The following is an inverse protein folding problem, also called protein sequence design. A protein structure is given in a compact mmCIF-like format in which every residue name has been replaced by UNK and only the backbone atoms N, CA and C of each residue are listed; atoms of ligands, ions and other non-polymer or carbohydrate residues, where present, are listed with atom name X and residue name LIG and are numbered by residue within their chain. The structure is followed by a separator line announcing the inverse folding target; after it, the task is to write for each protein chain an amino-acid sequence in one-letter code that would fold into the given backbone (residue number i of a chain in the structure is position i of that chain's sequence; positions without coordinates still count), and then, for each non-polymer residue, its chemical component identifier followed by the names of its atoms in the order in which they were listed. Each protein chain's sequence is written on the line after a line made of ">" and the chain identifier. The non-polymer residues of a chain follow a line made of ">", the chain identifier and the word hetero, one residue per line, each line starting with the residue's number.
data_IF_740364422371
#
_entry.id   IF_740364422371
#
_cell.length_a   1.000
_cell.length_b   1.000
_cell.length_c   1.000
_cell.angle_alpha   90.00
_cell.angle_beta   90.00
_cell.angle_gamma   90.00
#
_symmetry.space_group_name_H-M   'P 1'
#
loop_
_entity.id
_entity.type
_entity.pdbx_description
1 polymer ?
#
# COMPACT_ATOMS: atom_id res chain seq x y z
N UNK A 1 -9.76 18.18 -6.58
CA UNK A 1 -10.38 17.57 -7.41
C UNK A 1 -9.27 16.29 -8.23
N UNK A 2 -8.13 16.55 -9.18
CA UNK A 2 -7.24 15.50 -9.84
C UNK A 2 -6.66 14.83 -9.14
N UNK A 3 -6.30 14.86 -7.81
CA UNK A 3 -5.88 14.07 -6.90
C UNK A 3 -6.76 12.83 -6.32
N UNK A 4 -7.79 13.02 -6.04
CA UNK A 4 -9.09 11.73 -5.92
C UNK A 4 -9.06 11.60 -6.90
N UNK A 5 -9.79 11.22 -8.24
CA UNK A 5 -9.74 11.40 -9.47
C UNK A 5 -8.37 10.34 -10.06
N UNK A 6 -7.37 10.37 -9.57
CA UNK A 6 -6.13 9.95 -9.99
C UNK A 6 -6.07 8.58 -8.98
N UNK A 7 -6.44 8.61 -7.88
CA UNK A 7 -6.37 7.89 -6.72
C UNK A 7 -7.79 6.62 -7.43
N UNK A 8 -8.59 7.33 -7.85
CA UNK A 8 -9.63 6.49 -8.05
C UNK A 8 -9.19 5.79 -9.24
N UNK A 9 -8.38 6.14 -10.19
CA UNK A 9 -8.31 5.39 -11.44
C UNK A 9 -6.65 4.62 -10.84
N UNK A 10 -6.43 4.59 -10.20
CA UNK A 10 -4.77 3.81 -9.82
C UNK A 10 -5.39 2.63 -8.98
N UNK A 11 -6.86 2.84 -8.10
CA UNK A 11 -7.49 1.45 -7.60
C UNK A 11 -7.77 0.80 -8.30
N UNK A 12 -9.04 1.48 -9.41
CA UNK A 12 -9.72 0.46 -10.21
C UNK A 12 -8.72 -0.16 -10.98
N UNK A 13 -7.02 0.68 -11.24
CA UNK A 13 -6.54 -0.47 -12.12
C UNK A 13 -5.73 -1.74 -11.48
N UNK A 14 -5.80 -1.49 -10.22
CA UNK A 14 -4.69 -2.89 -9.09
C UNK A 14 -5.95 -3.91 -9.55
N UNK A 15 -4.90 -5.00 -10.14
CA UNK A 15 -4.83 -6.46 -10.23
C UNK A 15 -5.71 -6.61 -9.10
N UNK A 16 -6.96 -8.05 -8.62
CA UNK A 16 -7.49 -8.02 -7.59
C UNK A 16 -6.36 -9.20 -6.69
N UNK A 17 -5.69 -8.43 -5.81
CA UNK A 17 -4.81 -9.31 -5.06
C UNK A 17 -4.99 -10.60 -4.50
N UNK A 18 -4.11 -11.19 -4.71
CA UNK A 18 -4.41 -12.94 -4.12
C UNK A 18 -4.95 -12.85 -2.73
N UNK A 19 -5.39 -13.47 -2.10
CA UNK A 19 -5.90 -13.28 -0.58
C UNK A 19 -5.09 -12.96 0.81
N UNK A 20 -3.75 -13.33 0.72
CA UNK A 20 -2.95 -13.27 1.74
C UNK A 20 -1.40 -12.87 1.74
N UNK A 21 -1.16 -11.98 0.67
CA UNK A 21 0.46 -11.61 0.74
C UNK A 21 0.31 -10.30 0.78
N UNK A 22 -0.86 -9.08 0.47
CA UNK A 22 -0.43 -7.55 0.65
C UNK A 22 -1.89 -7.12 0.65
N UNK A 23 -1.87 -6.13 1.79
CA UNK A 23 -2.86 -5.51 2.04
C UNK A 23 -3.28 -4.60 1.07
N UNK A 24 -4.14 -3.81 0.51
CA UNK A 24 -5.06 -3.29 -0.85
C UNK A 24 -4.47 -1.65 -0.47
N UNK A 25 -4.31 -0.55 -1.30
CA UNK A 25 -4.17 0.52 -1.21
C UNK A 25 -5.36 0.95 -0.60
N UNK A 26 -5.46 1.40 0.96
CA UNK A 26 -6.10 2.27 1.50
C UNK A 26 -5.87 3.54 0.97
N UNK A 27 -6.89 4.49 1.94
CA UNK A 27 -6.95 5.93 2.24
C UNK A 27 -5.18 6.39 2.49
N UNK A 28 -4.69 5.94 3.81
CA UNK A 28 -3.94 6.31 4.47
C UNK A 28 -2.47 6.29 3.57
N UNK A 29 -2.72 5.12 3.46
CA UNK A 29 -1.35 4.53 1.83
C UNK A 29 -1.29 5.48 0.88
N UNK A 30 -2.76 5.20 0.17
CA UNK A 30 -2.60 6.66 -0.84
C UNK A 30 -1.95 8.37 -0.53
N UNK A 31 -2.31 8.34 0.38
CA UNK A 31 -2.27 9.83 0.96
C UNK A 31 -0.49 10.02 1.42
N UNK A 32 0.01 9.10 1.82
CA UNK A 32 1.23 8.44 1.86
C UNK A 32 2.32 8.47 0.48
N UNK A 33 1.59 7.64 -0.52
CA UNK A 33 2.30 8.00 -1.82
C UNK A 33 2.38 9.14 -2.23
N UNK A 34 1.14 9.83 -2.53
CA UNK A 34 1.29 11.58 -2.76
C UNK A 34 2.05 12.40 -2.14
N UNK A 35 2.14 12.11 -0.50
CA UNK A 35 3.03 13.32 0.07
C UNK A 35 4.44 12.47 -0.10
N UNK A 36 4.64 11.57 -0.26
CA UNK A 36 6.06 11.15 -0.88
C UNK A 36 6.90 11.18 -2.13
N UNK A 37 5.76 11.25 -3.07
CA UNK A 37 5.51 11.52 -4.41
C UNK A 37 5.90 13.15 -5.11
N UNK A 38 5.10 14.11 -4.15
CA UNK A 38 5.08 14.96 -4.18
C UNK A 38 6.13 15.99 -3.57
N UNK A 39 6.92 15.37 -2.01
CA UNK A 39 7.64 15.90 -1.44
C UNK A 39 9.08 15.64 -1.88
N UNK A 40 9.14 14.78 -2.41
CA UNK A 40 10.90 13.82 -2.75
C UNK A 40 11.19 13.86 -3.73
N UNK A 41 11.84 14.93 -4.08
CA UNK A 41 13.04 15.05 -5.41
C UNK A 41 14.18 13.76 -5.18
N UNK A 42 14.75 13.45 -4.73
CA UNK A 42 15.73 12.58 -3.96
C UNK A 42 15.67 10.99 -4.35
N UNK A 43 14.23 10.16 -4.31
CA UNK A 43 13.81 9.21 -4.63
C UNK A 43 13.07 8.82 -6.38
N UNK A 44 13.47 8.30 -7.03
CA UNK A 44 12.97 7.52 -7.77
C UNK A 44 11.15 7.13 -7.78
N UNK A 45 10.48 7.55 -8.62
CA UNK A 45 9.22 6.95 -8.84
C UNK A 45 9.20 5.27 -8.02
N UNK A 46 10.07 5.06 -9.24
CA UNK A 46 9.62 3.27 -8.97
C UNK A 46 10.72 2.77 -7.47
N UNK A 47 11.68 3.47 -6.91
CA UNK A 47 12.49 3.18 -5.45
C UNK A 47 11.16 3.64 -4.61
N UNK A 48 10.11 4.61 -4.53
CA UNK A 48 8.91 4.60 -3.97
C UNK A 48 7.96 3.86 -3.81
N UNK A 49 7.51 3.25 -5.18
CA UNK A 49 6.47 1.93 -5.44
C UNK A 49 7.58 1.24 -4.75
N UNK A 50 8.74 0.24 -4.78
CA UNK A 50 8.85 -0.98 -4.33
C UNK A 50 8.97 -1.08 -3.25
N UNK A 51 9.07 0.42 -2.18
CA UNK A 51 9.34 0.39 -1.06
C UNK A 51 7.39 0.51 -0.29
N UNK A 52 6.43 1.16 -0.87
CA UNK A 52 5.38 0.57 -0.76
C UNK A 52 4.85 -0.70 -0.66
N UNK A 53 5.09 -1.47 -2.13
CA UNK A 53 4.87 -2.84 -2.27
C UNK A 53 5.21 -3.57 -0.70
N UNK A 54 6.84 -3.23 -0.74
CA UNK A 54 7.83 -4.34 0.58
C UNK A 54 6.71 -3.63 1.39
N UNK A 55 6.49 -2.39 2.04
CA UNK A 55 5.86 -2.24 3.21
C UNK A 55 4.37 -2.44 3.76
N UNK A 56 3.26 -2.82 2.38
CA UNK A 56 2.54 -3.84 2.68
C UNK A 56 2.48 -5.14 2.54
N UNK A 57 3.16 -5.66 1.80
CA UNK A 57 3.76 -6.91 2.10
C UNK A 57 3.61 -7.26 3.99
N UNK A 58 4.84 -6.63 3.93
CA UNK A 58 5.23 -6.67 5.71
C UNK A 58 3.93 -6.64 6.47
N UNK A 59 2.96 -5.76 6.18
CA UNK A 59 2.27 -5.19 6.92
C UNK A 59 1.01 -6.45 6.96
N UNK A 60 0.42 -7.53 5.54
CA UNK A 60 -0.14 -8.01 5.44
C UNK A 60 0.47 -9.59 6.67
N UNK A 61 1.76 -9.83 6.30
CA UNK A 61 2.83 -10.82 7.21
C UNK A 61 1.93 -10.26 8.85
N UNK A 62 2.58 -8.96 8.87
CA UNK A 62 2.43 -8.95 10.31
C UNK A 62 0.84 -8.67 10.72
N UNK A 63 -0.23 -8.57 10.49
CA UNK A 63 -1.48 -8.89 10.29
C UNK A 63 -2.19 -10.25 11.10
N UNK A 64 -1.20 -11.02 9.70
CA UNK A 64 -1.03 -12.69 9.79
C UNK A 64 -0.92 -13.50 10.57
N UNK A 65 0.46 -12.99 11.71
CA UNK A 65 0.92 -13.08 12.57
C UNK A 65 0.27 -12.56 13.80
N UNK A 66 -0.13 -11.80 13.90
CA UNK A 66 -1.17 -11.05 14.83
C UNK A 66 -2.42 -11.70 15.15
N UNK A 67 -2.85 -11.97 13.76
CA UNK A 67 -4.44 -12.87 14.12
C UNK A 67 -4.68 -14.31 14.34
N UNK A 68 -3.11 -14.91 14.04
CA UNK A 68 -2.83 -16.50 14.38
C UNK A 68 -2.22 -16.32 15.95
N UNK A 69 -1.69 -15.61 16.09
CA UNK A 69 -1.45 -15.47 17.96
C UNK A 69 -2.60 -15.50 18.85
N UNK A 70 -3.73 -14.59 18.13
CA UNK A 70 -4.67 -14.02 18.79
C UNK A 70 -6.01 -15.09 18.86
N UNK A 71 -5.93 -16.22 17.89
CA UNK A 71 -7.14 -17.02 18.07
C UNK A 71 -5.78 -18.35 18.14
N UNK A 72 -4.37 -18.62 18.58
CA UNK A 72 -4.23 -19.55 19.82
C UNK A 72 -5.00 -19.37 20.99
N UNK A 73 -5.57 -20.80 21.83
CA UNK A 73 -6.22 -20.79 22.77
C UNK A 73 -5.22 -20.62 24.01
#
# INVERSE_FOLDING_TARGET
>A
MLALALLAAIAAAQPTSTPDDRIPLTLPEIRRLLATLALTTAHTVTAIMRWSDWRRRHQARARHCHYQRRSEP
#
